data_IF_550639105119
#
_entry.id   IF_550639105119
#
_cell.length_a   1.000
_cell.length_b   1.000
_cell.length_c   1.000
_cell.angle_alpha   90.00
_cell.angle_beta   90.00
_cell.angle_gamma   90.00
#
_symmetry.space_group_name_H-M   'P 1'
#
loop_
_entity.id
_entity.type
_entity.pdbx_description
1 polymer ?
#
# COMPACT_ATOMS: atom_id res chain seq x y z
N UNK A 1 -8.20 -2.91 5.49
CA UNK A 1 -7.08 -4.02 4.80
C UNK A 1 -5.40 -3.24 5.47
N UNK A 2 -5.32 -4.79 5.84
CA UNK A 2 -3.62 -4.14 5.91
C UNK A 2 -2.23 -4.44 5.15
N UNK A 3 -1.45 -3.26 4.92
CA UNK A 3 -0.40 -4.08 4.10
C UNK A 3 0.89 -3.86 4.91
N UNK A 4 1.72 -4.48 4.91
CA UNK A 4 2.86 -4.85 5.38
C UNK A 4 4.34 -5.13 4.62
N UNK A 5 5.42 -4.46 4.65
CA UNK A 5 7.09 -4.76 3.83
C UNK A 5 7.57 -5.23 4.44
N UNK A 6 8.50 -6.47 4.08
CA UNK A 6 9.77 -6.85 4.61
C UNK A 6 10.82 -6.44 3.75
N UNK A 7 11.98 -5.92 4.24
CA UNK A 7 12.98 -5.78 3.79
C UNK A 7 13.87 -6.75 3.73
N UNK A 8 14.27 -7.67 2.74
CA UNK A 8 15.89 -8.17 2.82
C UNK A 8 16.58 -8.16 2.24
N UNK A 9 17.42 -7.40 2.76
CA UNK A 9 18.94 -6.79 2.42
C UNK A 9 19.79 -7.25 1.96
N UNK A 10 19.46 -9.16 1.98
CA UNK A 10 20.88 -10.05 1.90
C UNK A 10 20.30 -10.42 0.12
N UNK A 11 19.19 -10.62 -0.04
CA UNK A 11 18.94 -10.95 -1.18
C UNK A 11 18.51 -9.85 -2.25
N UNK A 12 18.02 -8.68 -2.01
CA UNK A 12 17.54 -7.31 -2.76
C UNK A 12 15.90 -7.93 -3.00
N UNK A 13 15.37 -8.50 -1.84
CA UNK A 13 14.06 -8.65 -2.08
C UNK A 13 13.11 -8.36 -0.78
N UNK A 14 12.34 -7.45 -1.37
CA UNK A 14 10.65 -6.97 -0.89
C UNK A 14 9.66 -8.15 -0.51
N UNK A 15 9.37 -8.24 0.39
CA UNK A 15 8.27 -9.09 0.70
C UNK A 15 7.00 -8.26 0.86
N UNK A 16 5.63 -8.22 0.25
CA UNK A 16 4.89 -7.69 0.66
C UNK A 16 3.43 -8.42 1.45
N UNK A 17 3.07 -8.15 2.74
CA UNK A 17 2.05 -9.15 3.39
C UNK A 17 0.58 -8.19 3.15
N UNK A 18 -0.30 -8.92 2.47
CA UNK A 18 -1.38 -8.00 2.62
C UNK A 18 -2.76 -8.77 3.26
N UNK A 19 -3.73 -8.09 3.90
CA UNK A 19 -4.72 -8.96 4.84
C UNK A 19 -5.82 -7.73 4.57
N UNK A 20 -7.31 -8.51 3.62
CA UNK A 20 -8.09 -7.68 3.63
C UNK A 20 -9.75 -8.27 4.56
N UNK A 21 -9.78 -7.45 5.43
CA UNK A 21 -11.15 -8.43 6.67
C UNK A 21 -12.11 -7.27 6.29
N UNK A 22 -13.05 -8.02 7.08
CA UNK A 22 -14.97 -7.37 7.33
C UNK A 22 -14.54 -6.79 8.06
N UNK A 23 -15.79 -5.78 8.37
CA UNK A 23 -16.05 -4.96 9.54
C UNK A 23 -16.29 -6.05 11.15
N UNK A 24 -15.95 -7.18 11.43
CA UNK A 24 -16.11 -8.07 12.01
C UNK A 24 -14.14 -8.85 12.25
N UNK A 25 -13.45 -8.43 11.67
CA UNK A 25 -12.14 -8.73 11.48
C UNK A 25 -11.95 -10.09 10.91
N UNK A 26 -12.96 -10.50 10.23
CA UNK A 26 -13.00 -12.02 9.71
C UNK A 26 -12.43 -11.55 8.58
N UNK A 27 -11.63 -12.52 7.97
CA UNK A 27 -10.46 -12.49 6.99
C UNK A 27 -11.55 -12.43 5.34
N UNK A 28 -10.94 -11.79 4.84
CA UNK A 28 -11.92 -11.99 3.10
C UNK A 28 -10.62 -12.22 1.96
N UNK A 29 -9.95 -11.62 1.99
CA UNK A 29 -8.70 -12.47 0.80
C UNK A 29 -7.49 -11.86 1.82
N UNK A 30 -6.11 -12.57 1.50
CA UNK A 30 -4.95 -12.45 1.71
C UNK A 30 -4.10 -12.85 1.14
N UNK A 31 -3.10 -11.90 0.45
CA UNK A 31 -1.72 -11.95 -0.31
C UNK A 31 -0.50 -11.49 0.32
N UNK A 32 0.25 -12.88 -0.22
CA UNK A 32 2.03 -12.68 0.14
C UNK A 32 2.53 -12.53 -1.27
N UNK A 33 2.80 -11.41 -1.59
CA UNK A 33 3.60 -11.08 -2.87
C UNK A 33 5.20 -10.44 -2.47
N UNK A 34 5.84 -10.82 -3.66
CA UNK A 34 7.12 -10.15 -3.57
C UNK A 34 7.92 -9.63 -4.94
N UNK A 35 8.60 -8.59 -4.51
CA UNK A 35 9.63 -7.71 -5.54
C UNK A 35 10.94 -8.13 -5.44
N UNK A 36 12.12 -8.82 -6.54
CA UNK A 36 13.79 -8.66 -6.35
C UNK A 36 13.92 -7.23 -6.90
N UNK A 37 14.34 -6.44 -6.01
CA UNK A 37 14.44 -4.77 -6.32
C UNK A 37 15.24 -4.37 -4.30
N UNK A 38 15.93 -3.99 -5.02
CA UNK A 38 16.88 -2.72 -3.91
C UNK A 38 15.96 -1.15 -3.27
N UNK A 39 14.71 -1.47 -3.39
CA UNK A 39 14.22 0.15 -3.37
C UNK A 39 14.47 0.97 -1.98
N UNK A 40 14.05 1.65 -2.00
CA UNK A 40 14.42 2.76 -0.76
C UNK A 40 13.32 2.75 -0.12
N UNK A 41 13.06 2.37 1.31
CA UNK A 41 11.74 2.72 2.15
C UNK A 41 10.91 3.08 1.88
N UNK A 42 11.13 4.28 1.57
CA UNK A 42 9.51 5.07 0.77
C UNK A 42 9.15 4.30 -0.44
N UNK A 43 9.72 4.14 -0.83
CA UNK A 43 9.51 3.25 -2.42
C UNK A 43 8.84 1.82 -1.94
N UNK A 44 9.16 1.39 -0.75
CA UNK A 44 8.97 -0.09 -0.50
C UNK A 44 7.57 0.09 0.05
N UNK A 45 7.38 1.17 0.78
CA UNK A 45 6.06 1.31 1.85
C UNK A 45 5.06 1.80 0.70
N UNK A 46 5.25 2.82 -0.34
CA UNK A 46 4.45 3.21 -1.26
C UNK A 46 4.21 2.16 -2.46
N UNK A 47 5.06 1.12 -2.71
CA UNK A 47 4.79 -0.08 -3.04
C UNK A 47 3.52 -1.05 -2.88
N UNK A 48 3.59 -0.86 -1.34
CA UNK A 48 2.47 -1.80 -0.35
C UNK A 48 1.00 -1.85 -0.58
N UNK A 49 1.34 0.00 -0.39
CA UNK A 49 -0.40 0.94 -0.58
C UNK A 49 -0.53 0.09 -2.02
N UNK A 50 -0.10 0.54 -2.83
CA UNK A 50 -0.09 0.35 -4.43
C UNK A 50 -0.68 -1.06 -4.67
N UNK A 51 0.07 -1.91 -4.31
CA UNK A 51 -0.19 -3.83 -4.27
C UNK A 51 -1.30 -3.83 -3.53
N UNK A 52 -1.41 -3.52 -2.14
CA UNK A 52 -2.91 -3.79 -1.52
C UNK A 52 -4.17 -3.18 -2.14
N UNK A 53 -3.99 -2.26 -2.88
CA UNK A 53 -5.10 -1.27 -3.66
C UNK A 53 -5.41 -2.34 -5.07
N UNK A 54 -4.02 -2.93 -5.69
CA UNK A 54 -4.70 -3.64 -6.65
C UNK A 54 -5.54 -4.58 -6.60
N UNK A 55 -4.86 -5.66 -5.36
CA UNK A 55 -5.02 -7.18 -4.71
C UNK A 55 -6.78 -6.59 -4.10
N UNK A 56 -7.25 -5.64 -3.60
CA UNK A 56 -8.69 -5.48 -3.41
C UNK A 56 -9.61 -4.81 -4.64
N UNK A 57 -9.30 -4.37 -5.62
CA UNK A 57 -9.53 -4.68 -6.90
C UNK A 57 -9.90 -5.53 -7.55
N UNK A 58 -8.88 -6.26 -7.35
CA UNK A 58 -8.48 -7.48 -8.55
C UNK A 58 -9.81 -8.54 -7.99
N UNK A 59 -9.76 -8.51 -6.11
CA UNK A 59 -10.65 -9.12 -5.47
C UNK A 59 -12.01 -8.66 -5.59
N UNK A 60 -12.44 -8.01 -6.55
CA UNK A 60 -13.72 -7.26 -6.15
C UNK A 60 -14.33 -6.80 -4.86
N UNK A 61 -13.16 -6.45 -4.30
CA UNK A 61 -13.17 -5.95 -2.67
C UNK A 61 -13.43 -3.93 -2.64
N UNK A 62 -12.99 -3.89 -3.60
CA UNK A 62 -13.46 -2.19 -2.84
C UNK A 62 -14.88 -2.19 -3.42
N UNK A 63 -15.19 -0.67 -2.20
CA UNK A 63 -13.91 0.40 -1.71
C UNK A 63 -13.83 -0.76 -0.38
N UNK A 64 -12.08 -0.04 0.06
CA UNK A 64 -11.82 -0.48 0.70
C UNK A 64 -11.13 0.80 1.92
N UNK A 65 -11.13 0.63 3.14
CA UNK A 65 -10.41 1.42 4.37
C UNK A 65 -8.56 0.29 4.44
N UNK A 66 -7.43 1.21 3.72
CA UNK A 66 -6.34 0.52 4.13
C UNK A 66 -5.54 1.21 5.18
N UNK A 67 -4.59 0.67 5.89
CA UNK A 67 -4.18 1.20 6.97
C UNK A 67 -2.77 0.48 6.63
N UNK A 68 -1.80 1.83 6.60
CA UNK A 68 -0.43 1.81 6.56
C UNK A 68 0.26 2.70 8.09
N UNK A 69 1.95 2.10 8.06
CA UNK A 69 2.21 2.83 9.46
C UNK A 69 3.71 4.25 8.73
N UNK A 70 3.43 4.39 6.95
CA UNK A 70 4.64 4.63 6.78
C UNK A 70 3.74 6.52 6.07
N UNK A 71 3.42 6.88 7.59
CA UNK A 71 3.50 8.32 7.78
C UNK A 71 3.73 9.56 6.34
N UNK A 72 5.12 9.52 6.53
CA UNK A 72 5.20 10.49 5.27
C UNK A 72 5.01 9.68 3.91
N UNK A 73 4.36 8.50 3.56
CA UNK A 73 3.94 8.16 2.20
C UNK A 73 2.48 8.69 2.19
N UNK A 74 1.97 8.65 3.47
CA UNK A 74 0.12 8.84 3.63
C UNK A 74 0.16 10.77 3.36
N UNK A 75 1.16 11.30 4.20
CA UNK A 75 1.47 12.46 3.66
C UNK A 75 1.45 13.19 2.16
N UNK A 76 2.26 12.57 1.32
CA UNK A 76 2.40 12.88 0.07
C UNK A 76 1.38 12.68 -0.62
N UNK A 77 0.51 11.10 -0.68
CA UNK A 77 -0.91 10.91 -0.96
C UNK A 77 -1.89 11.77 -0.70
N UNK A 78 -2.02 12.35 0.28
CA UNK A 78 -2.73 13.21 1.13
C UNK A 78 -2.75 15.01 0.22
N UNK A 79 -1.56 15.28 0.67
CA UNK A 79 -1.19 16.83 0.02
C UNK A 79 -1.16 16.92 -1.62
N UNK A 80 -1.32 15.38 -1.99
CA UNK A 80 -0.95 15.09 -4.02
C UNK A 80 0.32 15.64 -4.35
N UNK A 81 1.47 15.41 -3.16
CA UNK A 81 2.71 16.11 -3.66
C UNK A 81 3.70 14.50 -3.47
N UNK A 82 4.65 15.15 -4.92
CA UNK A 82 5.76 14.26 -5.19
C UNK A 82 6.68 14.55 -5.11
N UNK A 83 7.83 14.42 -4.36
CA UNK A 83 8.79 15.09 -4.05
C UNK A 83 9.88 14.25 -4.80
N UNK A 84 9.70 12.92 -4.91
CA UNK A 84 11.10 12.46 -5.34
C UNK A 84 10.79 11.59 -6.87
N UNK A 85 12.00 11.35 -7.78
CA UNK A 85 11.56 11.02 -9.38
C UNK A 85 10.90 9.45 -8.78
N UNK A 86 11.34 8.54 -8.07
CA UNK A 86 11.25 6.91 -8.24
C UNK A 86 10.02 6.59 -7.78
N UNK A 87 9.67 7.59 -6.39
CA UNK A 87 8.41 7.14 -5.37
C UNK A 87 7.43 7.88 -6.34
N UNK A 88 7.59 8.78 -6.90
CA UNK A 88 6.17 9.80 -7.55
C UNK A 88 5.41 8.99 -7.95
N UNK A 89 6.12 8.32 -9.27
CA UNK A 89 5.33 7.39 -10.24
C UNK A 89 4.01 6.29 -8.94
N UNK A 90 4.76 5.85 -8.45
CA UNK A 90 3.81 4.72 -7.67
C UNK A 90 2.86 5.81 -6.48
N UNK A 91 2.96 6.57 -6.26
CA UNK A 91 2.28 8.31 -5.51
C UNK A 91 1.17 7.96 -6.94
N UNK A 92 1.43 8.66 -7.68
CA UNK A 92 0.39 9.21 -8.57
C UNK A 92 -0.29 8.44 -9.17
N UNK A 93 -0.30 7.15 -9.42
CA UNK A 93 -0.56 5.90 -9.46
C UNK A 93 -1.71 5.28 -8.36
N UNK A 94 -1.30 5.56 -7.03
CA UNK A 94 -2.00 5.09 -5.69
C UNK A 94 -3.28 6.46 -5.84
N UNK A 95 -2.71 7.62 -5.99
CA UNK A 95 -3.43 8.81 -6.88
C UNK A 95 -4.82 8.91 -7.54
N UNK A 96 -4.65 7.91 -8.63
CA UNK A 96 -5.40 7.58 -9.60
C UNK A 96 -6.18 6.50 -9.29
N UNK A 97 -5.94 5.93 -8.37
CA UNK A 97 -6.84 4.96 -8.00
C UNK A 97 -7.91 5.03 -6.98
N UNK A 98 -7.68 6.08 -6.16
CA UNK A 98 -7.92 6.38 -5.15
C UNK A 98 -9.06 7.48 -6.19
N UNK A 99 -8.65 8.77 -6.68
CA UNK A 99 -9.70 9.04 -7.70
C UNK A 99 -10.75 8.02 -8.34
N UNK A 100 -10.62 7.36 -8.66
CA UNK A 100 -11.40 6.38 -9.24
C UNK A 100 -12.57 5.51 -8.17
N UNK A 101 -12.07 5.76 -7.32
CA UNK A 101 -12.83 5.18 -6.03
C UNK A 101 -12.82 5.92 -4.82
N UNK A 102 -14.22 6.77 -4.79
CA UNK A 102 -14.17 7.81 -3.70
C UNK A 102 -14.25 7.14 -2.35
N UNK A 103 -14.92 6.25 -2.07
CA UNK A 103 -14.74 5.62 -1.01
C UNK A 103 -14.04 5.13 -0.74
N UNK A 104 -12.99 4.71 -1.16
CA UNK A 104 -11.32 3.96 -0.73
C UNK A 104 -10.61 5.21 -0.01
N UNK A 105 -10.07 4.60 0.85
CA UNK A 105 -8.85 5.44 1.87
C UNK A 105 -8.08 4.86 2.83
N UNK A 106 -7.00 6.08 2.60
CA UNK A 106 -5.92 5.17 3.48
C UNK A 106 -5.65 5.80 4.44
N UNK A 107 -5.33 5.29 5.67
CA UNK A 107 -5.16 5.62 6.93
C UNK A 107 -4.26 5.45 7.80
N UNK A 108 -3.57 6.37 8.59
CA UNK A 108 -1.98 6.13 9.65
C UNK A 108 -2.58 5.09 10.20
N UNK A 109 -1.67 3.65 10.36
CA UNK A 109 -1.85 2.91 11.58
C UNK A 109 -0.90 2.68 12.30
N UNK A 110 -0.58 3.21 13.65
CA UNK A 110 0.94 2.56 13.97
C UNK A 110 1.33 0.99 14.51
N UNK A 111 2.60 0.39 13.87
CA UNK A 111 2.94 -0.86 14.14
C UNK A 111 2.68 -1.09 15.64
N UNK A 112 1.77 -2.21 16.05
CA UNK A 112 1.50 -2.40 17.58
C UNK A 112 2.69 -3.26 18.28
#
# INVERSE_FOLDING_TARGET
MNTDAALNASNDRVDFGIIIRDHTGGVMASSSQFVVAGFPLETTEAMAIFRGLEFARDSGLLPCTMKSDAQGILNLINSRAAPFLEVRLIINDIIISLDSHPDCSVVFAPIG
#
